data_IF_496241579494
#
_entry.id   IF_496241579494
#
_cell.length_a   1.000
_cell.length_b   1.000
_cell.length_c   1.000
_cell.angle_alpha   90.00
_cell.angle_beta   90.00
_cell.angle_gamma   90.00
#
_symmetry.space_group_name_H-M   'P 1'
#
loop_
_entity.id
_entity.type
_entity.pdbx_description
1 polymer ?
#
# COMPACT_ATOMS: atom_id res chain seq x y z
N UNK A 1 5.79 3.85 19.95
CA UNK A 1 5.26 3.92 18.64
C UNK A 1 4.27 3.09 18.56
N UNK A 2 4.31 1.57 19.06
CA UNK A 2 3.75 -0.05 19.08
C UNK A 2 2.14 0.95 19.93
N UNK A 3 2.72 1.46 20.88
CA UNK A 3 1.61 1.83 21.98
C UNK A 3 0.84 3.28 21.32
N UNK A 4 1.48 3.74 20.85
CA UNK A 4 0.25 5.17 20.15
C UNK A 4 -0.31 4.47 19.43
N UNK A 5 -0.11 3.62 18.23
CA UNK A 5 -0.65 2.74 17.37
C UNK A 5 -1.84 2.12 17.93
N UNK A 6 -1.90 1.05 19.06
CA UNK A 6 -2.90 0.93 19.63
C UNK A 6 -3.99 1.72 20.21
N UNK A 7 -3.31 2.86 20.95
CA UNK A 7 -4.24 3.81 21.72
C UNK A 7 -5.19 4.27 20.43
N UNK A 8 -4.44 4.71 19.39
CA UNK A 8 -5.16 5.77 18.54
C UNK A 8 -6.33 4.73 17.09
N UNK A 9 -5.97 3.66 17.44
CA UNK A 9 -6.29 2.51 16.47
C UNK A 9 -6.29 2.64 15.29
N UNK A 10 -4.67 2.06 15.39
CA UNK A 10 -4.20 2.46 13.84
C UNK A 10 -4.09 0.65 12.91
N UNK A 11 -4.93 1.23 12.15
CA UNK A 11 -4.69 -0.35 11.20
C UNK A 11 -4.12 0.19 9.52
N UNK A 12 -3.75 -0.22 9.03
CA UNK A 12 -3.28 -0.22 8.04
C UNK A 12 -3.26 1.46 7.17
N UNK A 13 -4.61 2.00 6.66
CA UNK A 13 -4.86 3.08 6.64
C UNK A 13 -4.10 3.83 7.60
N UNK A 14 -4.62 3.97 8.83
CA UNK A 14 -4.18 5.20 9.80
C UNK A 14 -2.80 5.28 10.01
N UNK A 15 -1.99 3.98 10.01
CA UNK A 15 -0.74 3.65 10.01
C UNK A 15 0.16 3.80 9.05
N UNK A 16 -0.27 4.10 7.86
CA UNK A 16 0.82 4.99 7.12
C UNK A 16 0.56 6.08 6.71
N UNK A 17 -1.16 6.96 6.93
CA UNK A 17 -0.99 8.14 6.81
C UNK A 17 -0.17 8.47 8.30
N UNK A 18 -0.51 8.05 9.80
CA UNK A 18 0.36 8.27 10.66
C UNK A 18 1.51 8.79 10.52
N UNK A 19 2.53 7.56 9.75
CA UNK A 19 3.92 7.89 9.21
C UNK A 19 4.29 8.83 8.88
N UNK A 20 3.29 8.92 7.41
CA UNK A 20 3.60 9.98 6.51
C UNK A 20 3.14 11.66 6.91
N UNK A 21 1.71 11.58 7.46
CA UNK A 21 1.65 12.99 8.27
C UNK A 21 3.05 13.84 9.19
N UNK A 22 3.21 12.56 9.97
CA UNK A 22 4.42 13.08 10.62
C UNK A 22 5.15 13.62 10.27
N UNK A 23 6.21 12.78 9.42
CA UNK A 23 6.93 12.77 8.40
C UNK A 23 7.14 14.51 7.34
N UNK A 24 5.71 14.63 7.17
CA UNK A 24 5.22 15.87 6.86
C UNK A 24 5.38 16.63 7.99
N UNK A 25 4.74 16.72 9.54
CA UNK A 25 4.85 17.96 10.16
C UNK A 25 6.40 18.28 10.87
N UNK A 26 7.22 16.99 10.31
CA UNK A 26 8.61 17.49 10.60
C UNK A 26 9.28 18.24 9.63
N UNK A 27 8.95 18.28 9.11
CA UNK A 27 9.46 18.80 7.68
C UNK A 27 10.30 18.28 6.64
N UNK A 28 10.21 16.74 7.08
CA UNK A 28 11.56 15.43 6.71
C UNK A 28 10.70 15.11 5.72
N UNK A 29 9.54 14.78 5.05
CA UNK A 29 8.70 14.43 3.92
C UNK A 29 10.31 15.00 2.63
N UNK A 30 10.10 16.31 2.43
CA UNK A 30 10.28 16.92 1.27
C UNK A 30 12.61 16.41 1.11
N UNK A 31 12.67 15.95 2.15
CA UNK A 31 14.08 15.49 1.78
C UNK A 31 14.13 14.11 0.96
N UNK A 32 13.04 13.39 0.85
CA UNK A 32 13.14 12.18 0.10
C UNK A 32 12.21 12.02 -0.77
N UNK A 33 12.87 11.17 -1.78
CA UNK A 33 12.09 11.51 -3.75
C UNK A 33 11.34 10.40 -3.60
N UNK A 34 11.10 8.88 -2.95
CA UNK A 34 10.36 7.87 -2.63
C UNK A 34 10.18 7.61 -1.66
N UNK A 35 9.04 6.92 -1.15
CA UNK A 35 8.86 6.53 0.35
C UNK A 35 8.28 4.88 -0.02
N UNK A 36 8.76 3.41 1.12
CA UNK A 36 8.55 2.52 1.09
C UNK A 36 7.92 2.22 2.03
N UNK A 37 6.51 1.69 1.74
CA UNK A 37 5.27 2.05 2.48
C UNK A 37 5.45 -0.25 2.69
N UNK A 38 5.71 -0.75 4.02
CA UNK A 38 5.42 -1.96 4.04
C UNK A 38 4.44 -2.00 5.20
N UNK A 39 3.92 -3.33 5.39
CA UNK A 39 3.31 -3.73 6.21
C UNK A 39 4.12 -4.69 6.93
N UNK A 40 3.68 -4.60 8.90
CA UNK A 40 4.78 -5.21 9.77
C UNK A 40 5.02 -6.16 9.53
N UNK A 41 3.89 -7.31 8.43
CA UNK A 41 4.13 -8.46 7.80
C UNK A 41 5.26 -9.14 6.70
N UNK A 42 5.50 -8.51 6.49
CA UNK A 42 6.48 -7.92 5.27
C UNK A 42 7.84 -8.72 5.11
N UNK A 43 8.06 -9.62 4.69
CA UNK A 43 9.40 -10.15 4.38
C UNK A 43 9.75 -9.56 3.03
N UNK A 44 10.74 -8.91 3.27
CA UNK A 44 11.90 -8.06 1.51
C UNK A 44 12.62 -8.94 1.33
N UNK A 45 12.65 -9.36 0.34
CA UNK A 45 13.99 -10.11 -0.19
C UNK A 45 15.07 -9.21 -0.58
N UNK A 46 16.27 -9.72 0.18
CA UNK A 46 17.95 -9.88 -0.33
C UNK A 46 18.13 -8.35 -0.75
N UNK A 47 19.89 -8.36 -0.80
CA UNK A 47 20.69 -7.32 -1.58
C UNK A 47 19.54 -6.73 -2.55
N UNK A 48 20.10 -5.21 -2.80
CA UNK A 48 19.39 -4.48 -3.74
C UNK A 48 18.02 -4.21 -3.96
N UNK A 49 16.86 -4.58 -3.11
CA UNK A 49 15.77 -4.38 -3.23
C UNK A 49 15.73 -2.94 -3.37
N UNK A 50 15.82 -1.98 -2.50
CA UNK A 50 15.25 -0.64 -2.81
C UNK A 50 16.19 0.24 -4.08
N UNK A 51 17.24 -0.30 -3.72
CA UNK A 51 18.36 0.22 -5.30
C UNK A 51 17.49 -0.31 -6.73
N UNK A 52 16.80 -1.61 -6.42
CA UNK A 52 16.11 -1.90 -7.96
C UNK A 52 15.01 -1.24 -8.41
N UNK A 53 13.95 -0.94 -7.06
CA UNK A 53 12.93 -0.36 -6.91
C UNK A 53 13.13 1.60 -7.47
N UNK A 54 13.78 1.86 -7.14
CA UNK A 54 14.56 3.25 -7.22
C UNK A 54 15.07 3.28 -8.54
N UNK A 55 15.54 2.63 -9.01
CA UNK A 55 16.04 2.46 -10.82
C UNK A 55 14.89 2.41 -11.51
N UNK A 56 13.79 1.22 -11.31
CA UNK A 56 12.75 1.39 -11.95
C UNK A 56 11.74 2.23 -11.75
N UNK A 57 11.53 3.00 -11.40
CA UNK A 57 11.26 4.26 -10.79
C UNK A 57 11.86 5.53 -11.52
N UNK A 58 12.86 5.48 -11.60
CA UNK A 58 13.73 6.77 -11.98
C UNK A 58 13.71 6.48 -13.39
N UNK A 59 13.70 5.42 -14.28
CA UNK A 59 13.10 4.63 -15.92
C UNK A 59 11.65 4.96 -16.13
N UNK A 60 11.17 4.88 -15.49
CA UNK A 60 9.28 4.98 -15.70
C UNK A 60 9.03 6.27 -15.29
N UNK A 61 9.13 8.02 -15.43
CA UNK A 61 8.85 8.70 -14.89
C UNK A 61 7.43 9.22 -14.83
N UNK A 62 6.78 8.37 -15.25
CA UNK A 62 5.23 8.58 -15.37
C UNK A 62 4.90 7.30 -13.58
N UNK A 63 5.40 6.34 -13.63
CA UNK A 63 4.76 5.29 -12.62
C UNK A 63 4.69 6.57 -10.87
N UNK A 64 3.92 6.57 -10.64
CA UNK A 64 3.18 7.27 -9.17
C UNK A 64 3.28 6.31 -8.22
N UNK A 65 3.13 4.78 -8.69
CA UNK A 65 3.26 3.20 -7.21
C UNK A 65 4.13 2.27 -8.24
N UNK A 66 5.06 1.82 -7.25
CA UNK A 66 5.86 0.56 -7.91
C UNK A 66 5.65 -0.64 -6.67
N UNK A 67 4.73 -1.61 -7.19
CA UNK A 67 4.80 -3.29 -5.99
C UNK A 67 5.88 -4.09 -6.54
N UNK A 68 6.74 -4.28 -5.63
CA UNK A 68 7.14 -5.84 -5.81
C UNK A 68 6.58 -6.85 -6.27
N UNK A 69 6.96 -7.91 -6.79
CA UNK A 69 5.97 -9.31 -6.69
C UNK A 69 5.68 -9.90 -5.83
N UNK A 70 4.43 -10.48 -5.24
CA UNK A 70 4.55 -11.46 -4.15
C UNK A 70 4.41 -12.60 -4.55
N UNK A 71 5.31 -13.88 -4.30
CA UNK A 71 5.00 -15.58 -4.37
C UNK A 71 4.10 -15.68 -4.00
N UNK A 72 3.50 -15.54 -3.18
CA UNK A 72 2.07 -16.13 -2.62
C UNK A 72 0.83 -15.79 -3.37
N UNK A 73 0.40 -14.74 -3.58
CA UNK A 73 -0.03 -14.64 -4.70
C UNK A 73 -0.22 -14.35 -6.23
N UNK A 74 0.46 -15.34 -6.53
CA UNK A 74 0.77 -15.54 -7.89
C UNK A 74 1.04 -14.85 -9.15
N UNK A 75 1.11 -13.33 -8.64
CA UNK A 75 1.63 -12.25 -9.80
C UNK A 75 2.50 -12.74 -10.71
N UNK A 76 3.59 -13.69 -10.27
CA UNK A 76 4.58 -14.24 -11.04
C UNK A 76 4.12 -14.70 -12.16
N UNK A 77 3.41 -15.16 -11.89
CA UNK A 77 2.42 -16.04 -13.74
C UNK A 77 2.46 -14.96 -14.34
N UNK A 78 1.78 -14.20 -13.85
CA UNK A 78 1.18 -12.41 -14.64
C UNK A 78 2.55 -11.99 -15.05
N UNK A 79 3.41 -12.16 -15.09
CA UNK A 79 4.81 -11.34 -15.13
C UNK A 79 5.85 -11.93 -15.97
N UNK A 80 5.87 -13.58 -16.39
CA UNK A 80 6.46 -14.40 -16.96
C UNK A 80 7.00 -13.58 -18.11
N UNK A 81 7.17 -13.13 -18.84
CA UNK A 81 8.51 -12.27 -19.47
C UNK A 81 8.44 -10.68 -19.54
N UNK A 82 7.76 -10.35 -18.70
CA UNK A 82 8.13 -8.77 -18.54
C UNK A 82 8.14 -8.53 -16.71
N UNK A 83 9.63 -8.07 -16.96
CA UNK A 83 10.67 -7.30 -15.81
C UNK A 83 9.37 -6.70 -14.89
N UNK A 84 8.33 -5.66 -15.59
CA UNK A 84 7.48 -4.57 -14.97
C UNK A 84 6.34 -4.72 -15.75
N UNK A 85 5.48 -4.85 -15.24
CA UNK A 85 3.84 -4.78 -15.71
C UNK A 85 2.58 -3.37 -15.33
N UNK A 86 1.94 -2.91 -15.67
CA UNK A 86 1.44 -2.24 -15.17
C UNK A 86 0.15 -2.84 -15.03
N UNK A 87 -0.46 -2.33 -13.92
CA UNK A 87 -1.87 -2.89 -13.51
C UNK A 87 -2.84 -1.97 -12.57
N UNK A 88 -3.48 -2.55 -12.55
CA UNK A 88 -5.14 -1.41 -11.74
C UNK A 88 -5.22 -2.41 -10.31
N UNK A 89 -4.61 -3.33 -9.89
CA UNK A 89 -4.36 -3.72 -8.88
C UNK A 89 -3.20 -4.02 -8.43
N UNK A 90 -2.86 -3.78 -6.94
CA UNK A 90 -1.39 -3.98 -6.37
C UNK A 90 -2.21 -4.42 -5.29
N UNK A 91 -1.16 -5.64 -4.04
CA UNK A 91 -1.10 -5.87 -3.36
C UNK A 91 -1.03 -4.91 -2.13
N UNK A 92 -1.70 -5.05 -0.79
CA UNK A 92 -1.10 -4.15 0.47
C UNK A 92 -0.10 -4.44 1.05
N UNK A 93 0.73 -4.87 0.84
CA UNK A 93 1.69 -5.50 1.29
C UNK A 93 3.13 -4.56 1.17
N UNK A 94 3.18 -4.00 -0.22
CA UNK A 94 4.68 -3.55 0.03
C UNK A 94 3.98 -2.09 -1.33
N UNK A 95 4.24 -1.04 -0.94
CA UNK A 95 3.98 0.17 -2.04
C UNK A 95 5.89 0.92 -2.30
N UNK A 96 6.32 0.97 -3.16
CA UNK A 96 6.98 2.33 -3.81
C UNK A 96 6.71 2.94 -4.19
N UNK A 97 6.52 4.58 -3.56
CA UNK A 97 5.64 5.92 -3.80
C UNK A 97 6.59 6.61 -4.13
N UNK A 98 5.98 7.47 -5.10
CA UNK A 98 6.75 8.54 -5.72
C UNK A 98 6.26 9.70 -5.00
N UNK A 99 7.07 10.31 -4.43
CA UNK A 99 7.25 11.97 -3.13
C UNK A 99 5.87 12.75 -4.29
N UNK A 100 6.34 12.97 -5.57
CA UNK A 100 5.44 13.71 -6.48
C UNK A 100 3.76 13.03 -6.73
N UNK A 101 3.79 12.30 -6.68
CA UNK A 101 2.48 11.25 -6.43
C UNK A 101 1.51 11.77 -4.97
N UNK A 102 2.50 11.48 -4.07
CA UNK A 102 1.60 11.59 -2.93
C UNK A 102 0.90 13.11 -2.38
N UNK A 103 2.49 13.86 -3.07
CA UNK A 103 1.90 15.58 -2.47
C UNK A 103 0.77 15.98 -3.69
N UNK A 104 0.31 15.21 -4.87
CA UNK A 104 -0.80 15.92 -5.71
C UNK A 104 -1.93 14.79 -5.16
N UNK A 105 -2.07 14.18 -4.18
CA UNK A 105 -2.89 13.05 -3.58
C UNK A 105 -3.04 13.70 -2.14
N UNK A 106 -2.68 13.84 -1.65
CA UNK A 106 -2.28 14.26 0.13
C UNK A 106 -3.11 15.03 0.29
N UNK A 107 -4.02 15.65 1.15
CA UNK A 107 -4.72 16.39 2.31
C UNK A 107 -3.97 17.27 2.93
N UNK A 108 -3.45 17.96 2.59
CA UNK A 108 -2.28 18.54 3.32
C UNK A 108 -2.45 19.64 4.88
N UNK A 109 -3.78 20.07 4.11
CA UNK A 109 -4.76 21.35 5.07
C UNK A 109 -5.41 20.69 6.33
N UNK A 110 -5.50 18.82 6.42
CA UNK A 110 -6.19 18.16 7.17
C UNK A 110 -5.48 17.42 7.28
N UNK A 111 -3.56 16.92 7.34
CA UNK A 111 -2.89 16.05 7.64
C UNK A 111 -2.97 15.65 8.83
N UNK A 112 -3.36 13.74 9.46
CA UNK A 112 -3.46 13.33 10.12
C UNK A 112 -3.66 11.94 10.01
N UNK A 113 -3.46 11.27 11.25
CA UNK A 113 -3.92 9.98 10.84
C UNK A 113 -5.17 9.08 10.17
N UNK A 114 -5.91 9.92 10.19
CA UNK A 114 -7.38 10.00 9.36
C UNK A 114 -7.35 9.77 8.17
N UNK A 115 -6.54 11.26 7.50
CA UNK A 115 -6.70 11.60 6.50
C UNK A 115 -5.40 12.40 6.01
N UNK A 116 -4.84 11.86 5.27
CA UNK A 116 -3.44 12.29 5.09
C UNK A 116 -3.26 11.91 3.01
N UNK A 117 -3.00 10.41 2.99
CA UNK A 117 -2.93 9.58 1.66
C UNK A 117 -4.02 8.41 1.41
N UNK A 118 -4.45 7.92 2.07
CA UNK A 118 -5.66 6.85 2.81
C UNK A 118 -6.84 7.53 3.80
N UNK A 119 -7.59 6.84 2.89
CA UNK A 119 -9.33 7.11 4.29
C UNK A 119 -8.96 6.66 5.44
N UNK A 120 -8.07 7.07 5.96
CA UNK A 120 -8.67 6.19 7.56
C UNK A 120 -9.69 5.75 8.41
N UNK A 121 -11.14 6.59 7.39
CA UNK A 121 -12.39 5.92 8.11
C UNK A 121 -12.87 4.70 7.78
N UNK A 122 -12.22 3.90 6.84
CA UNK A 122 -12.10 2.96 6.15
C UNK A 122 -10.82 1.79 6.86
N UNK A 123 -11.21 1.52 8.33
CA UNK A 123 -10.59 1.14 9.40
C UNK A 123 -9.78 0.02 9.14
N UNK A 124 -10.29 -0.82 8.17
CA UNK A 124 -9.86 -2.04 7.86
C UNK A 124 -9.16 -1.80 6.57
N UNK A 125 -8.69 -0.73 6.11
CA UNK A 125 -8.31 -1.07 4.75
C UNK A 125 -8.47 -1.75 3.79
N UNK A 126 -9.38 -1.80 3.70
CA UNK A 126 -10.06 -3.17 2.48
C UNK A 126 -10.11 -2.15 0.94
N UNK A 127 -9.72 -2.43 -0.34
CA UNK A 127 -9.71 -1.96 -1.15
C UNK A 127 -9.02 -0.09 -1.02
N UNK A 128 -7.92 0.35 -0.06
CA UNK A 128 -7.00 0.73 -0.30
C UNK A 128 -6.00 1.05 -1.27
N UNK A 129 -5.64 -0.21 -2.04
CA UNK A 129 -5.14 -0.72 -3.09
C UNK A 129 -5.65 -0.01 -3.83
N UNK A 130 -7.03 -0.08 -4.30
CA UNK A 130 -7.65 0.00 -5.78
C UNK A 130 -7.86 1.39 -5.28
N UNK A 131 -7.93 1.84 -4.10
CA UNK A 131 -8.26 3.58 -3.69
C UNK A 131 -7.13 4.23 -4.36
N UNK A 132 -5.94 3.83 -3.95
CA UNK A 132 -4.52 4.65 -4.28
C UNK A 132 -4.10 4.31 -5.85
N UNK A 133 -4.76 3.74 -6.60
CA UNK A 133 -4.52 3.21 -7.86
C UNK A 133 -5.29 4.21 -8.65
N UNK A 134 -6.13 4.32 -8.43
CA UNK A 134 -8.03 4.72 -8.65
C UNK A 134 -7.16 6.71 -8.85
N UNK A 135 -6.56 7.02 -7.99
CA UNK A 135 -5.56 8.21 -7.82
C UNK A 135 -4.73 8.32 -8.56
N UNK A 136 -3.78 7.73 -8.75
CA UNK A 136 -2.67 7.87 -9.44
C UNK A 136 -3.65 7.56 -11.19
N UNK A 137 -3.99 7.06 -11.57
CA UNK A 137 -4.76 7.07 -13.10
C UNK A 137 -5.55 8.28 -13.39
N UNK A 138 -5.85 8.70 -12.02
CA UNK A 138 -6.90 10.39 -11.86
C UNK A 138 -6.01 11.34 -12.34
N UNK A 139 -4.82 10.85 -11.89
CA UNK A 139 -3.20 12.30 -11.83
C UNK A 139 -2.51 12.24 -13.21
N UNK A 140 -2.94 11.19 -14.28
CA UNK A 140 -1.98 10.71 -15.06
C UNK A 140 -0.53 10.24 -14.72
N UNK A 141 -1.11 9.30 -13.80
CA UNK A 141 0.10 8.80 -12.81
C UNK A 141 -0.18 7.12 -13.02
N UNK A 142 0.76 6.17 -13.07
CA UNK A 142 0.64 4.76 -13.32
C UNK A 142 0.74 4.41 -12.12
N UNK A 143 0.39 2.81 -11.80
CA UNK A 143 1.07 1.72 -10.91
C UNK A 143 1.43 0.63 -11.61
N UNK A 144 2.51 0.02 -11.03
CA UNK A 144 2.97 -1.03 -11.57
C UNK A 144 3.77 -2.15 -10.92
N UNK A 145 3.47 -3.78 -11.23
CA UNK A 145 4.45 -4.71 -10.68
C UNK A 145 5.83 -5.20 -11.38
N UNK A 146 6.92 -5.44 -10.51
CA UNK A 146 8.21 -5.82 -10.89
C UNK A 146 7.99 -7.18 -10.03
N UNK A 147 8.52 -7.77 -10.95
CA UNK A 147 9.12 -9.41 -11.00
C UNK A 147 11.00 -9.33 -10.30
N UNK A 148 11.22 -8.23 -10.78
CA UNK A 148 13.07 -7.81 -10.55
C UNK A 148 13.15 -8.14 -8.74
N UNK A 149 12.55 -8.03 -7.56
CA UNK A 149 12.22 -7.88 -6.74
C UNK A 149 11.20 -8.48 -6.15
N UNK A 150 11.08 -9.62 -4.62
CA UNK A 150 9.78 -9.94 -4.21
C UNK A 150 9.70 -9.93 -2.92
N UNK A 151 8.15 -9.99 -2.65
CA UNK A 151 8.30 -9.98 -1.19
C UNK A 151 7.33 -11.06 -0.86
N UNK A 152 7.49 -11.28 0.49
CA UNK A 152 6.38 -12.66 1.07
C UNK A 152 5.98 -11.67 2.55
N UNK A 153 4.60 -12.53 2.37
CA UNK A 153 3.83 -12.40 3.89
C UNK A 153 4.54 -13.93 5.02
N UNK A 154 5.18 -12.63 6.21
CA UNK A 154 5.32 -13.73 7.00
C UNK A 154 3.88 -13.98 7.82
N UNK A 155 3.03 -15.12 7.84
CA UNK A 155 1.66 -15.43 8.53
C UNK A 155 2.18 -15.68 9.98
N UNK A 156 3.26 -16.71 9.85
CA UNK A 156 3.51 -16.97 11.27
C UNK A 156 3.92 -15.76 12.74
N UNK A 157 4.07 -14.94 11.96
CA UNK A 157 5.67 -13.96 12.71
C UNK A 157 4.19 -13.05 13.86
N UNK A 158 2.73 -12.99 13.28
CA UNK A 158 1.89 -12.11 13.54
C UNK A 158 0.69 -12.97 14.70
N UNK A 159 0.86 -14.71 14.28
CA UNK A 159 0.11 -15.37 14.82
C UNK A 159 0.83 -15.88 16.26
N UNK A 160 2.15 -16.25 16.12
CA UNK A 160 3.36 -16.43 16.82
C UNK A 160 3.38 -15.32 18.00
N UNK A 161 3.54 -14.28 18.24
CA UNK A 161 3.47 -13.20 18.59
C UNK A 161 2.74 -12.36 19.38
N UNK A 162 2.15 -11.54 19.14
CA UNK A 162 1.09 -10.82 19.57
C UNK A 162 -0.27 -11.41 19.77
N UNK A 163 -0.62 -11.41 20.67
CA UNK A 163 -2.26 -11.77 21.22
C UNK A 163 -3.38 -10.38 20.90
N UNK A 164 -2.75 -9.35 20.18
CA UNK A 164 -2.94 -8.13 19.51
C UNK A 164 -3.88 -7.81 18.30
N UNK A 165 -3.30 -8.93 17.31
CA UNK A 165 -3.45 -8.96 16.10
C UNK A 165 -4.44 -10.46 16.09
N UNK A 166 -5.92 -10.57 16.00
CA UNK A 166 -6.08 -11.94 15.50
C UNK A 166 -6.16 -11.72 13.84
N UNK A 167 -5.76 -12.37 13.30
CA UNK A 167 -6.25 -12.47 11.90
C UNK A 167 -7.71 -13.79 11.85
N UNK A 168 -8.53 -12.55 11.08
CA UNK A 168 -9.67 -13.49 11.14
C UNK A 168 -9.59 -14.85 9.91
N UNK A 169 -10.05 -15.96 9.90
CA UNK A 169 -9.83 -17.01 9.27
C UNK A 169 -10.16 -16.09 7.48
N UNK A 170 -9.24 -16.86 6.42
CA UNK A 170 -9.92 -16.60 5.22
C UNK A 170 -11.00 -16.12 4.63
N UNK A 171 -11.96 -17.23 5.13
CA UNK A 171 -13.38 -17.08 4.80
C UNK A 171 -14.08 -15.71 5.63
N UNK A 172 -13.88 -15.20 6.63
CA UNK A 172 -13.85 -14.41 7.18
C UNK A 172 -13.43 -13.27 6.89
N UNK A 173 -12.50 -12.98 6.45
CA UNK A 173 -11.47 -11.93 6.09
C UNK A 173 -11.85 -11.63 3.90
N UNK A 174 -12.41 -13.13 3.68
CA UNK A 174 -12.82 -12.67 2.24
C UNK A 174 -14.02 -11.76 2.26
N UNK A 175 -15.16 -12.45 3.39
CA UNK A 175 -16.86 -11.59 3.41
C UNK A 175 -16.68 -10.10 3.92
N UNK A 176 -15.39 -10.14 4.83
CA UNK A 176 -15.10 -8.50 5.39
C UNK A 176 -14.93 -7.43 4.17
N UNK A 177 -13.91 -8.40 3.37
CA UNK A 177 -13.58 -7.61 2.05
C UNK A 177 -14.23 -7.21 0.73
N UNK A 178 -14.99 -8.54 0.45
CA UNK A 178 -16.35 -8.21 0.18
C UNK A 178 -17.45 -7.09 0.33
N UNK A 179 -17.92 -7.35 1.90
CA UNK A 179 -18.73 -6.54 2.23
C UNK A 179 -18.40 -5.29 2.62
N UNK A 180 -16.81 -4.62 3.84
CA UNK A 180 -16.25 -3.69 3.80
C UNK A 180 -15.76 -3.01 2.51
N UNK A 181 -14.50 -3.28 2.01
CA UNK A 181 -13.77 -3.01 0.49
C UNK A 181 -15.00 -2.75 -0.37
N UNK A 182 -15.40 -3.68 -1.34
CA UNK A 182 -15.67 -3.76 -2.56
C UNK A 182 -16.93 -2.75 -2.17
N UNK A 183 -17.65 -2.83 -1.20
CA UNK A 183 -18.78 -1.93 -1.28
C UNK A 183 -18.72 -0.59 -0.88
N UNK A 184 -17.56 -0.68 -0.39
CA UNK A 184 -17.42 0.74 -0.27
C UNK A 184 -16.69 1.40 -0.92
N UNK A 185 -15.56 0.94 -1.93
CA UNK A 185 -15.07 1.51 -3.21
C UNK A 185 -16.45 2.15 -3.99
N UNK A 186 -17.42 1.11 -4.00
CA UNK A 186 -18.80 1.03 -5.00
C UNK A 186 -19.26 2.47 -4.84
N UNK A 187 -19.34 2.48 -3.19
CA UNK A 187 -20.24 3.61 -2.73
C UNK A 187 -19.45 4.99 -3.06
N UNK A 188 -18.27 4.87 -2.64
CA UNK A 188 -17.72 6.67 -2.75
C UNK A 188 -17.36 6.90 -4.03
N UNK A 189 -16.56 5.89 -5.10
CA UNK A 189 -16.40 6.01 -6.86
C UNK A 189 -17.41 5.34 -8.02
N UNK A 190 -18.21 4.84 -6.88
CA UNK A 190 -19.19 4.48 -8.34
C UNK A 190 -18.27 3.59 -9.50
N UNK A 191 -17.77 2.51 -8.55
CA UNK A 191 -16.52 1.94 -8.96
C UNK A 191 -16.76 0.29 -8.99
N UNK A 192 -16.97 -0.74 -9.88
CA UNK A 192 -17.13 -1.91 -9.91
C UNK A 192 -15.98 -2.19 -10.53
N UNK A 193 -15.26 -2.96 -9.05
CA UNK A 193 -14.30 -3.92 -9.51
C UNK A 193 -14.88 -5.32 -10.16
N UNK A 194 -14.19 -5.92 -11.01
CA UNK A 194 -14.59 -7.19 -11.53
C UNK A 194 -13.56 -7.86 -11.17
N UNK A 195 -13.61 -8.94 -10.34
CA UNK A 195 -12.14 -10.22 -10.76
C UNK A 195 -12.86 -11.31 -11.37
#
# INVERSE_FOLDING_TARGET
EWKDALNKGLRFNRGMNFGLSKLFEENKFHKYKFFLLLTNDTIVQKKKFVKTLINLMKKNKNLGILSPCSKKWGEKILLKKQKLKYFWYIHNNAYFIRKEFIELICKKEKSNYINFLFDGKNFRGFGADSELIMKAYKNNMSAAITSKVWIEENENYLLKKSSLIKTDPYDQNLKLYINEGLNWIKKKYNFNSRW
#
